data_IF_818663626664
#
_entry.id   IF_818663626664
#
_cell.length_a   1.000
_cell.length_b   1.000
_cell.length_c   1.000
_cell.angle_alpha   90.00
_cell.angle_beta   90.00
_cell.angle_gamma   90.00
#
_symmetry.space_group_name_H-M   'P 1'
#
loop_
_entity.id
_entity.type
_entity.pdbx_description
1 polymer ?
#
# COMPACT_ATOMS: atom_id res chain seq x y z
N UNK A 1 -2.29 -11.46 24.14
CA UNK A 1 -1.68 -9.52 24.50
C UNK A 1 -2.50 -8.81 23.08
N UNK A 2 -3.53 -7.62 23.36
CA UNK A 2 -3.61 -7.10 21.90
C UNK A 2 -2.08 -6.48 21.45
N UNK A 3 -1.99 -6.23 20.06
CA UNK A 3 -0.67 -5.84 19.53
C UNK A 3 -0.79 -4.71 19.36
N UNK A 4 0.15 -3.88 19.93
CA UNK A 4 -0.15 -2.19 20.10
C UNK A 4 -0.05 -1.86 18.21
N UNK A 5 -0.78 -1.18 17.94
CA UNK A 5 -1.27 -0.83 16.60
C UNK A 5 0.42 0.20 16.32
N UNK A 6 0.99 0.54 15.09
CA UNK A 6 1.72 1.26 14.94
C UNK A 6 1.02 2.85 15.02
N UNK A 7 -0.26 3.01 14.56
CA UNK A 7 -0.73 5.08 14.69
C UNK A 7 -1.20 4.74 16.16
N UNK A 8 -1.53 3.54 16.77
CA UNK A 8 -2.05 3.83 17.83
C UNK A 8 -0.58 4.71 19.04
N UNK A 9 0.60 3.83 19.05
CA UNK A 9 1.92 4.35 19.20
C UNK A 9 2.12 5.33 18.88
N UNK A 10 1.91 5.93 17.81
CA UNK A 10 2.05 7.52 17.44
C UNK A 10 1.12 8.72 18.25
N UNK A 11 -0.04 7.96 18.15
CA UNK A 11 -1.17 8.88 18.89
C UNK A 11 -0.69 9.24 20.50
N UNK A 12 -0.40 7.86 21.08
CA UNK A 12 -0.29 7.81 22.11
C UNK A 12 1.04 8.88 22.32
N UNK A 13 2.05 9.14 21.89
CA UNK A 13 2.95 9.73 21.89
C UNK A 13 2.79 10.92 21.74
N UNK A 14 2.15 11.46 20.61
CA UNK A 14 1.43 12.99 20.65
C UNK A 14 0.88 13.05 21.53
N UNK A 15 -0.39 12.47 22.07
CA UNK A 15 -1.27 12.72 23.43
C UNK A 15 -0.74 13.27 24.34
N UNK A 16 0.58 11.89 25.31
CA UNK A 16 1.37 12.52 26.49
C UNK A 16 2.15 13.88 25.80
N UNK A 17 2.81 13.78 24.67
CA UNK A 17 3.40 15.24 24.93
C UNK A 17 2.85 16.40 24.71
N UNK A 18 1.67 16.46 24.37
CA UNK A 18 0.33 17.65 24.11
C UNK A 18 0.25 17.89 25.58
N UNK A 19 0.10 16.32 26.44
CA UNK A 19 -0.41 16.56 27.98
C UNK A 19 0.65 17.23 28.84
N UNK A 20 2.05 16.90 28.62
CA UNK A 20 3.19 17.37 28.87
C UNK A 20 3.40 18.91 28.65
N UNK A 21 3.37 19.48 27.47
CA UNK A 21 3.13 20.89 27.24
C UNK A 21 2.17 21.31 27.79
N UNK A 22 0.81 21.19 27.65
CA UNK A 22 -0.48 21.76 28.44
C UNK A 22 0.11 21.85 30.09
N UNK A 23 0.39 20.74 31.00
CA UNK A 23 0.52 20.59 32.17
C UNK A 23 1.61 22.28 32.68
N UNK A 24 2.53 21.89 31.62
CA UNK A 24 3.91 23.06 31.80
C UNK A 24 3.60 24.46 31.59
N UNK A 25 2.48 24.46 30.52
CA UNK A 25 2.15 25.98 29.95
C UNK A 25 1.15 26.08 31.53
N UNK A 26 0.59 25.15 31.75
CA UNK A 26 -0.56 25.89 33.10
C UNK A 26 0.25 26.00 34.44
N UNK A 27 1.06 25.28 34.36
CA UNK A 27 2.21 25.67 35.77
C UNK A 27 2.76 27.07 35.65
N UNK A 28 3.31 27.30 34.54
CA UNK A 28 3.89 28.69 34.13
C UNK A 28 2.96 29.58 34.10
N UNK A 29 1.87 29.71 33.82
CA UNK A 29 0.76 30.70 33.91
C UNK A 29 0.40 30.99 35.17
N UNK A 30 -0.11 30.37 35.95
CA UNK A 30 -0.37 30.23 37.40
C UNK A 30 1.14 30.92 38.26
N UNK A 31 2.26 30.49 38.13
CA UNK A 31 3.16 31.18 38.82
C UNK A 31 3.38 32.26 38.20
N UNK A 32 3.58 32.94 37.01
CA UNK A 32 3.38 34.64 36.58
C UNK A 32 2.48 35.38 37.26
N UNK A 33 1.40 34.36 36.95
CA UNK A 33 0.21 35.30 37.59
C UNK A 33 0.12 35.97 38.94
N UNK A 34 0.31 34.94 39.41
CA UNK A 34 0.77 35.24 41.45
C UNK A 34 1.91 36.21 42.06
N UNK A 35 2.90 35.73 41.46
CA UNK A 35 3.91 36.56 41.21
C UNK A 35 3.83 38.13 40.86
N UNK A 36 3.33 37.89 39.60
CA UNK A 36 2.59 39.43 38.97
C UNK A 36 2.06 40.33 39.99
N UNK A 37 1.07 39.41 40.93
CA UNK A 37 -0.12 40.53 41.70
C UNK A 37 1.11 41.37 42.82
N UNK A 38 1.74 40.01 43.70
CA UNK A 38 2.56 39.95 45.00
C UNK A 38 3.30 41.58 44.64
N UNK A 39 4.22 41.54 43.79
CA UNK A 39 4.90 42.39 43.20
C UNK A 39 4.19 43.83 42.74
N UNK A 40 3.47 43.54 42.23
CA UNK A 40 2.66 45.00 41.74
C UNK A 40 1.88 45.77 42.96
N UNK A 41 1.46 45.33 44.37
CA UNK A 41 0.70 45.06 45.70
C UNK A 41 1.30 45.95 46.27
N UNK A 42 2.53 45.07 46.23
CA UNK A 42 4.06 45.95 46.95
C UNK A 42 4.33 46.84 46.93
N UNK A 43 4.29 47.51 45.06
CA UNK A 43 4.98 48.66 45.03
C UNK A 43 4.18 49.96 45.19
N UNK A 44 2.42 49.30 44.65
CA UNK A 44 1.40 50.10 45.19
C UNK A 44 1.48 50.50 46.64
N UNK A 45 1.41 49.43 47.25
CA UNK A 45 1.37 50.07 48.99
C UNK A 45 2.28 50.91 49.55
N UNK A 46 3.87 50.70 48.65
CA UNK A 46 4.72 51.68 49.56
C UNK A 46 4.85 53.30 48.45
N UNK A 47 4.17 53.29 47.28
CA UNK A 47 3.94 54.34 46.94
C UNK A 47 2.80 55.26 47.58
N UNK A 48 1.72 54.61 47.96
CA UNK A 48 0.52 54.72 48.90
C UNK A 48 0.97 55.32 49.96
N UNK A 49 2.28 54.41 50.90
CA UNK A 49 2.74 55.15 52.14
C UNK A 49 3.36 56.39 51.67
N UNK A 50 4.39 56.54 50.78
CA UNK A 50 5.53 58.08 50.51
C UNK A 50 4.68 58.72 50.49
N UNK A 51 3.04 58.69 49.75
CA UNK A 51 2.30 59.96 49.32
C UNK A 51 1.33 60.40 50.75
N UNK A 52 0.83 59.27 51.47
CA UNK A 52 -0.14 59.42 52.78
C UNK A 52 1.24 60.07 53.63
N UNK A 53 2.24 60.16 53.60
CA UNK A 53 2.97 60.52 54.70
C UNK A 53 3.43 62.25 54.24
N UNK A 54 3.64 62.26 53.11
CA UNK A 54 3.48 63.91 52.25
C UNK A 54 2.09 64.64 52.35
N UNK A 55 1.33 64.18 52.44
CA UNK A 55 -0.37 64.77 52.01
C UNK A 55 -1.14 65.00 53.78
N UNK A 56 -1.13 63.88 54.23
CA UNK A 56 -1.74 64.05 55.49
C UNK A 56 -0.59 64.45 56.50
N UNK A 57 -1.38 65.28 57.68
CA UNK A 57 -0.11 66.10 58.35
C UNK A 57 -0.33 64.99 59.60
N UNK A 58 1.11 65.06 60.79
CA UNK A 58 1.64 63.65 61.64
C UNK A 58 0.17 63.51 62.57
N UNK A 59 -0.99 64.58 62.84
CA UNK A 59 -1.83 63.88 63.79
C UNK A 59 -2.77 63.07 63.31
N UNK A 60 -3.25 63.39 62.01
CA UNK A 60 -4.18 62.67 61.49
C UNK A 60 -3.57 61.14 60.65
N UNK A 61 -2.22 60.89 60.75
CA UNK A 61 -0.92 60.04 60.50
C UNK A 61 -1.80 58.80 61.61
N UNK A 62 -2.10 59.07 62.87
CA UNK A 62 -2.37 58.52 63.66
C UNK A 62 -3.77 58.02 63.93
N UNK A 63 -4.58 58.45 63.67
CA UNK A 63 -5.70 58.23 63.50
C UNK A 63 -6.12 57.30 63.09
N UNK A 64 -5.31 56.68 62.11
CA UNK A 64 -5.55 55.70 61.23
C UNK A 64 -7.11 55.93 60.09
N UNK A 65 -6.98 55.64 58.84
CA UNK A 65 -7.46 56.06 57.58
C UNK A 65 -7.42 55.37 56.49
N UNK A 66 -8.31 55.22 55.61
CA UNK A 66 -8.61 54.65 54.13
C UNK A 66 -7.84 56.09 53.37
N UNK A 67 -7.13 56.04 52.27
CA UNK A 67 -6.44 56.57 51.78
C UNK A 67 -5.80 55.78 50.12
N UNK A 68 -6.53 56.14 49.28
CA UNK A 68 -6.49 55.53 48.12
C UNK A 68 -6.87 54.19 47.66
N UNK A 69 -7.84 53.95 49.08
CA UNK A 69 -8.25 52.19 48.40
C UNK A 69 -7.23 51.23 49.48
N UNK A 70 -6.20 51.67 50.18
CA UNK A 70 -5.72 51.29 51.40
C UNK A 70 -6.09 51.60 52.32
N UNK A 71 -6.02 50.69 53.96
CA UNK A 71 -6.59 51.37 55.19
C UNK A 71 -4.87 51.42 55.64
N UNK A 72 -4.40 52.87 56.08
CA UNK A 72 -3.28 52.93 56.83
C UNK A 72 -3.32 53.42 58.53
N UNK A 73 -2.16 52.56 59.38
CA UNK A 73 -2.80 53.27 61.04
C UNK A 73 -1.13 53.01 61.06
N UNK A 74 -0.73 54.05 61.80
CA UNK A 74 0.44 53.85 63.13
C UNK A 74 0.40 53.17 64.01
N UNK A 75 -0.72 52.98 64.61
CA UNK A 75 -0.66 51.85 66.03
C UNK A 75 -1.76 50.56 64.77
N UNK A 76 -1.22 49.26 65.36
CA UNK A 76 -1.89 47.72 64.87
C UNK A 76 -2.98 48.09 65.51
N UNK A 77 -4.10 48.35 66.48
CA UNK A 77 -4.82 47.90 67.57
C UNK A 77 -6.01 49.47 67.06
N UNK A 78 -5.68 49.99 65.66
CA UNK A 78 -6.45 50.87 65.02
C UNK A 78 -6.57 50.20 63.17
N UNK A 79 -5.81 48.95 62.79
CA UNK A 79 -6.03 48.03 62.08
C UNK A 79 -7.61 47.80 61.85
N UNK A 80 -8.35 47.16 60.74
CA UNK A 80 -9.43 47.08 60.40
C UNK A 80 -9.69 45.49 60.99
N UNK A 81 -10.71 44.67 61.48
CA UNK A 81 -11.18 43.94 62.25
C UNK A 81 -10.58 42.45 61.30
N UNK A 82 -10.63 42.58 60.00
CA UNK A 82 -10.69 42.07 58.44
C UNK A 82 -8.82 41.72 58.76
N UNK A 83 -8.25 42.74 59.28
CA UNK A 83 -6.49 42.45 58.87
C UNK A 83 -6.09 41.88 60.31
N UNK A 84 -7.14 42.31 61.59
CA UNK A 84 -6.59 41.57 62.79
C UNK A 84 -7.14 40.03 62.91
N UNK A 85 -8.18 39.69 62.03
CA UNK A 85 -8.57 38.01 61.88
C UNK A 85 -7.49 37.49 61.13
N UNK A 86 -6.79 38.04 60.09
CA UNK A 86 -5.62 37.54 59.04
C UNK A 86 -4.54 37.26 59.56
N UNK A 87 -3.76 38.41 60.47
CA UNK A 87 -2.45 38.34 61.01
C UNK A 87 -3.00 38.59 62.38
N UNK A 88 -3.01 37.37 63.17
CA UNK A 88 -2.48 37.70 64.84
C UNK A 88 -1.89 37.87 65.14
N UNK A 89 -0.37 38.73 64.47
CA UNK A 89 0.74 39.66 64.98
C UNK A 89 1.11 40.40 64.02
N UNK A 90 1.35 42.13 64.41
CA UNK A 90 1.86 43.06 63.63
C UNK A 90 3.36 42.50 62.94
N UNK A 91 3.29 43.02 61.28
CA UNK A 91 4.66 43.02 60.39
C UNK A 91 5.64 42.85 61.24
N UNK A 92 6.83 42.47 61.24
CA UNK A 92 8.08 42.24 61.78
C UNK A 92 8.98 42.98 61.32
N UNK A 93 9.07 42.90 60.05
CA UNK A 93 9.92 43.07 58.85
C UNK A 93 9.54 44.62 57.83
N UNK A 94 10.12 45.52 57.70
CA UNK A 94 9.67 46.46 57.17
C UNK A 94 9.91 46.21 55.44
N UNK A 95 8.72 46.57 54.46
CA UNK A 95 8.72 46.56 53.12
C UNK A 95 8.52 45.10 52.42
N UNK A 96 7.89 44.02 53.35
CA UNK A 96 7.96 43.01 53.01
C UNK A 96 6.28 42.70 53.23
N UNK A 97 6.13 42.15 51.57
CA UNK A 97 4.04 42.01 51.84
C UNK A 97 3.56 40.51 52.53
N UNK A 98 3.36 40.80 53.70
CA UNK A 98 2.38 39.61 54.30
C UNK A 98 1.05 39.26 53.11
N UNK A 99 0.68 38.52 53.28
CA UNK A 99 -0.45 38.10 52.64
C UNK A 99 -1.23 36.71 53.53
N UNK A 100 -2.66 36.86 53.36
CA UNK A 100 -3.64 35.86 54.04
C UNK A 100 -4.83 35.62 52.80
N UNK A 101 -5.12 34.09 52.62
CA UNK A 101 -5.98 34.59 51.65
C UNK A 101 -7.48 33.02 52.33
N UNK A 102 -8.22 32.77 52.22
CA UNK A 102 -9.47 32.02 52.51
C UNK A 102 -9.45 30.56 51.73
N UNK A 103 -8.70 30.90 50.58
CA UNK A 103 -8.59 29.82 50.08
C UNK A 103 -7.04 28.66 50.33
N UNK A 104 -7.47 27.48 50.32
CA UNK A 104 -6.73 25.80 50.59
C UNK A 104 -6.39 25.70 48.80
N UNK A 105 -5.41 24.90 48.70
CA UNK A 105 -4.43 24.07 47.53
C UNK A 105 -5.36 24.27 46.26
N UNK A 106 -6.06 23.80 45.58
CA UNK A 106 -6.21 24.13 43.88
C UNK A 106 -8.00 25.03 43.78
N UNK A 107 -8.53 25.56 45.08
CA UNK A 107 -9.74 26.46 44.91
C UNK A 107 -8.72 27.90 44.75
N UNK A 108 -9.73 28.67 44.34
CA UNK A 108 -9.59 30.04 44.29
C UNK A 108 -9.78 31.16 45.29
N UNK A 109 -9.20 31.84 46.05
CA UNK A 109 -9.73 32.61 46.85
C UNK A 109 -10.14 33.20 46.79
N UNK A 110 -11.50 33.76 47.27
CA UNK A 110 -12.51 34.61 47.20
C UNK A 110 -12.41 36.10 48.11
N UNK A 111 -11.41 35.87 49.09
CA UNK A 111 -11.00 36.66 49.70
C UNK A 111 -9.33 36.61 50.11
N UNK A 112 -8.21 37.90 49.81
CA UNK A 112 -7.42 38.56 49.69
C UNK A 112 -7.11 39.30 50.55
N UNK A 113 -5.88 39.55 51.60
CA UNK A 113 -5.80 40.67 52.75
C UNK A 113 -3.96 40.47 52.47
N UNK A 114 -4.03 41.88 51.85
CA UNK A 114 -2.60 42.56 51.80
C UNK A 114 -2.50 43.10 53.12
N UNK A 115 -1.11 42.90 53.42
CA UNK A 115 -0.19 43.63 54.56
C UNK A 115 1.29 43.85 54.60
N UNK A 116 1.47 45.76 55.02
CA UNK A 116 2.94 45.81 54.79
C UNK A 116 3.26 46.65 56.17
N UNK A 117 4.40 46.72 56.31
CA UNK A 117 4.95 47.47 57.38
C UNK A 117 5.84 48.39 56.76
N UNK A 118 5.68 49.66 56.95
CA UNK A 118 6.77 50.67 56.41
C UNK A 118 7.15 51.62 57.05
N UNK A 119 8.48 51.58 57.28
CA UNK A 119 8.72 52.09 58.25
C UNK A 119 9.24 53.51 58.46
N UNK A 120 9.33 54.82 59.34
CA UNK A 120 8.91 56.35 59.15
C UNK A 120 9.99 56.46 60.45
N UNK A 121 9.92 57.60 60.35
CA UNK A 121 11.08 58.70 61.29
C UNK A 121 10.47 58.91 62.75
N UNK A 122 8.88 58.56 62.26
CA UNK A 122 8.09 58.57 63.47
C UNK A 122 7.24 57.12 64.09
N UNK A 123 7.96 56.02 63.77
CA UNK A 123 7.32 55.13 64.01
C UNK A 123 6.94 54.20 62.55
N UNK A 124 6.59 52.96 63.08
CA UNK A 124 6.54 52.30 62.00
C UNK A 124 4.66 52.65 61.54
N UNK A 125 4.49 51.93 60.00
CA UNK A 125 3.27 52.89 59.26
C UNK A 125 2.70 51.22 58.72
N UNK A 126 1.67 50.64 58.83
CA UNK A 126 1.05 49.72 58.68
C UNK A 126 -0.36 49.88 57.70
N UNK A 127 -0.23 49.21 56.42
CA UNK A 127 -1.20 49.35 55.50
C UNK A 127 -1.19 47.98 55.03
N UNK A 128 -3.12 48.03 54.82
CA UNK A 128 -3.39 46.98 54.43
C UNK A 128 -4.51 47.15 53.06
N UNK A 129 -4.90 46.25 52.44
CA UNK A 129 -5.96 45.98 51.63
C UNK A 129 -6.81 45.02 51.50
N UNK A 130 -7.87 44.75 51.40
CA UNK A 130 -8.45 43.79 51.37
C UNK A 130 -8.88 43.91 49.65
N UNK A 131 -8.51 42.54 48.92
CA UNK A 131 -9.00 42.45 47.96
C UNK A 131 -10.06 41.61 47.73
N UNK A 132 -11.52 41.56 47.39
CA UNK A 132 -12.06 40.41 46.97
C UNK A 132 -12.21 40.82 45.15
N UNK A 133 -11.66 39.78 44.48
CA UNK A 133 -11.40 39.73 43.28
C UNK A 133 -12.60 40.47 42.41
N UNK A 134 -12.39 41.56 41.98
CA UNK A 134 -13.38 41.92 40.65
C UNK A 134 -13.05 41.15 39.49
N UNK A 135 -14.37 41.15 38.32
CA UNK A 135 -14.44 40.52 37.38
C UNK A 135 -13.00 41.23 36.73
N UNK A 136 -12.88 40.45 35.89
CA UNK A 136 -11.25 40.37 34.82
C UNK A 136 -11.20 42.09 34.80
N UNK A 137 -9.91 42.17 35.13
CA UNK A 137 -9.02 43.85 34.45
C UNK A 137 -7.43 43.10 34.36
N UNK A 138 -6.66 43.38 33.36
CA UNK A 138 -5.36 42.84 32.61
C UNK A 138 -4.62 43.90 33.32
N UNK A 139 -2.84 44.30 33.71
CA UNK A 139 -2.20 44.48 32.98
C UNK A 139 -0.98 44.19 34.14
N UNK A 140 -0.66 43.18 33.68
CA UNK A 140 1.72 43.33 33.65
C UNK A 140 2.51 44.67 34.55
N UNK A 141 3.65 44.77 34.53
CA UNK A 141 4.79 43.87 34.53
C UNK A 141 5.93 43.74 35.48
N UNK A 142 6.33 42.80 35.56
CA UNK A 142 8.30 42.88 35.74
C UNK A 142 8.36 42.47 37.28
N UNK A 143 8.97 40.73 36.93
CA UNK A 143 10.32 40.37 37.69
C UNK A 143 10.55 39.22 37.11
N UNK A 144 11.85 39.93 36.52
CA UNK A 144 12.82 38.74 35.74
C UNK A 144 13.55 37.63 36.05
N UNK A 145 14.27 37.80 37.41
CA UNK A 145 15.22 36.81 37.52
C UNK A 145 15.02 35.53 38.42
N UNK A 146 14.27 35.24 38.75
CA UNK A 146 13.74 34.25 39.53
C UNK A 146 12.80 33.16 38.45
N UNK A 147 12.12 34.05 37.44
CA UNK A 147 11.65 33.43 36.57
C UNK A 147 12.31 32.66 35.85
N UNK A 148 13.62 33.42 35.79
CA UNK A 148 14.15 32.65 34.53
C UNK A 148 14.64 31.34 35.02
N UNK A 149 15.65 30.56 36.59
CA UNK A 149 15.60 29.54 36.77
C UNK A 149 14.45 28.79 36.79
N UNK A 150 13.29 28.96 37.12
CA UNK A 150 11.94 27.92 36.52
C UNK A 150 11.47 28.02 35.00
N UNK A 151 11.56 28.83 34.33
CA UNK A 151 11.63 28.42 33.36
C UNK A 151 12.74 27.65 32.47
N UNK A 152 13.84 27.86 32.86
CA UNK A 152 15.18 26.63 32.35
C UNK A 152 14.54 25.48 32.95
N UNK A 153 14.38 25.20 34.04
CA UNK A 153 14.14 23.91 34.50
C UNK A 153 12.64 23.27 33.96
N UNK A 154 11.27 24.10 33.85
CA UNK A 154 10.39 23.17 32.81
C UNK A 154 10.89 23.50 31.32
N UNK A 155 11.44 24.27 30.75
CA UNK A 155 11.93 23.98 29.50
C UNK A 155 13.38 22.67 29.53
N UNK A 156 13.79 22.60 30.22
CA UNK A 156 15.02 21.23 30.42
C UNK A 156 14.07 19.85 30.44
N UNK A 157 12.95 20.33 31.43
CA UNK A 157 11.94 18.96 31.52
C UNK A 157 11.18 18.69 30.37
N UNK A 158 10.82 19.61 29.74
CA UNK A 158 9.70 19.66 28.46
C UNK A 158 10.91 18.79 27.69
N UNK A 159 11.93 19.44 27.30
CA UNK A 159 12.98 19.32 26.04
C UNK A 159 13.66 17.50 25.82
N UNK A 160 13.58 17.28 27.72
CA UNK A 160 14.05 15.84 28.40
C UNK A 160 12.85 14.90 27.46
N UNK A 161 11.89 15.10 27.85
CA UNK A 161 10.41 14.81 27.43
C UNK A 161 10.45 14.25 25.95
N UNK A 162 10.46 15.36 24.72
CA UNK A 162 10.54 15.52 24.00
C UNK A 162 11.58 14.73 23.21
N UNK A 163 13.08 14.39 23.86
CA UNK A 163 13.77 13.90 23.10
C UNK A 163 13.87 12.01 23.94
N UNK A 164 12.84 12.31 25.23
CA UNK A 164 12.77 10.74 25.34
C UNK A 164 11.51 10.28 23.80
N UNK A 165 10.62 10.58 24.39
CA UNK A 165 9.63 10.39 22.68
C UNK A 165 10.19 9.80 21.97
N UNK A 166 11.30 10.90 21.03
CA UNK A 166 11.33 10.77 19.95
C UNK A 166 12.96 9.62 19.42
N UNK A 167 13.51 9.30 20.93
CA UNK A 167 14.33 7.94 20.94
C UNK A 167 13.59 7.16 21.22
N UNK A 168 12.26 7.40 21.98
CA UNK A 168 11.35 5.63 21.51
C UNK A 168 10.46 5.24 20.41
N UNK A 169 10.22 6.45 19.96
CA UNK A 169 9.60 6.31 18.26
C UNK A 169 10.90 6.16 17.35
N UNK A 170 11.74 6.51 17.31
CA UNK A 170 13.16 5.62 16.26
C UNK A 170 13.28 4.35 16.64
N UNK A 171 13.46 4.02 17.64
CA UNK A 171 13.41 2.37 18.39
C UNK A 171 12.66 1.62 17.86
N UNK A 172 11.11 2.23 18.50
CA UNK A 172 10.00 1.29 18.36
C UNK A 172 9.02 1.17 16.68
N UNK A 173 9.89 2.29 15.65
CA UNK A 173 9.18 2.38 14.67
C UNK A 173 10.22 2.28 13.21
N UNK A 174 11.42 3.05 13.46
CA UNK A 174 12.56 2.16 12.58
C UNK A 174 13.18 1.33 12.80
N UNK A 175 13.15 0.52 13.52
CA UNK A 175 13.52 -0.73 13.71
C UNK A 175 12.95 -1.71 13.03
N UNK A 176 11.69 -1.77 13.15
CA UNK A 176 10.80 -2.90 12.35
C UNK A 176 10.92 -2.34 10.85
N UNK A 177 10.84 -1.02 10.68
CA UNK A 177 10.13 -0.22 9.55
C UNK A 177 11.92 -1.15 8.65
N UNK A 178 12.86 -0.65 9.29
CA UNK A 178 14.54 -1.27 8.26
C UNK A 178 14.81 -2.67 8.33
N UNK A 179 13.85 -3.68 9.33
CA UNK A 179 13.41 -5.20 9.22
C UNK A 179 13.22 -5.51 8.23
N UNK A 180 11.60 -5.04 7.74
CA UNK A 180 10.38 -5.18 6.73
C UNK A 180 11.53 -4.85 5.44
N UNK A 181 12.26 -3.48 5.65
CA UNK A 181 13.42 -3.25 4.37
C UNK A 181 13.89 -4.42 4.16
N UNK A 182 14.64 -4.64 4.89
CA UNK A 182 15.97 -5.62 4.74
C UNK A 182 15.19 -7.24 4.22
N UNK A 183 14.05 -7.53 4.86
CA UNK A 183 13.15 -8.79 4.22
C UNK A 183 12.89 -8.58 2.52
N UNK A 184 12.29 -7.03 2.33
CA UNK A 184 12.04 -7.13 0.91
C UNK A 184 12.97 -7.02 0.29
N UNK A 185 14.28 -6.34 0.50
CA UNK A 185 15.64 -6.24 -0.59
C UNK A 185 16.15 -8.16 -0.47
N UNK A 186 16.18 -9.00 0.64
CA UNK A 186 16.56 -9.95 0.64
C UNK A 186 15.18 -10.81 -0.10
N UNK A 187 13.95 -10.52 -0.85
CA UNK A 187 13.42 -11.61 -1.45
C UNK A 187 13.82 -11.80 -2.48
N UNK A 188 13.51 -13.62 -2.78
CA UNK A 188 13.91 -14.36 -4.16
C UNK A 188 12.93 -15.18 -4.74
N UNK A 189 13.20 -15.52 -5.47
CA UNK A 189 12.16 -16.71 -6.10
C UNK A 189 11.97 -17.72 -4.68
N UNK A 190 13.08 -17.91 -3.93
CA UNK A 190 12.78 -19.77 -2.88
C UNK A 190 11.87 -18.78 -2.13
N UNK A 191 12.37 -17.71 -1.41
CA UNK A 191 12.08 -17.11 -0.27
C UNK A 191 10.52 -16.57 -0.07
N UNK A 192 10.10 -16.15 -1.85
CA UNK A 192 8.58 -16.22 -2.15
C UNK A 192 7.52 -17.26 -1.69
N UNK A 193 8.12 -18.15 -1.62
CA UNK A 193 7.34 -19.80 -1.23
C UNK A 193 7.23 -19.74 0.13
N UNK A 194 8.28 -18.97 1.08
CA UNK A 194 8.05 -18.97 2.49
C UNK A 194 6.49 -18.16 2.96
N UNK A 195 6.33 -18.24 4.56
CA UNK A 195 5.67 -17.02 4.80
C UNK A 195 6.27 -16.16 5.66
N UNK A 196 5.38 -15.15 5.24
CA UNK A 196 5.84 -13.83 6.09
C UNK A 196 6.40 -13.73 7.41
N UNK A 197 7.35 -13.43 7.36
CA UNK A 197 7.89 -13.01 8.84
C UNK A 197 6.79 -12.45 9.73
N UNK A 198 6.94 -12.71 10.86
CA UNK A 198 5.97 -12.28 11.90
C UNK A 198 6.62 -10.51 12.37
N UNK A 199 6.10 -9.43 12.04
CA UNK A 199 6.75 -7.95 12.38
C UNK A 199 5.63 -7.61 13.49
N UNK A 200 6.49 -6.75 13.96
CA UNK A 200 5.92 -6.17 15.40
C UNK A 200 4.74 -5.61 15.21
N UNK A 201 4.18 -5.09 14.11
CA UNK A 201 3.15 -4.72 13.98
C UNK A 201 2.30 -5.23 12.50
N UNK A 202 0.81 -5.13 13.12
CA UNK A 202 -0.16 -5.93 11.84
C UNK A 202 -0.06 -4.98 10.87
N UNK A 203 0.01 -3.60 10.65
CA UNK A 203 0.26 -2.80 9.03
C UNK A 203 1.12 -3.41 8.93
N UNK A 204 2.40 -4.02 9.39
CA UNK A 204 3.70 -3.97 8.44
C UNK A 204 3.01 -5.78 7.96
N UNK A 205 2.62 -6.30 8.84
CA UNK A 205 2.61 -7.64 8.07
C UNK A 205 1.58 -7.69 7.19
N UNK A 206 0.43 -6.89 7.07
CA UNK A 206 -0.54 -6.54 5.88
C UNK A 206 0.50 -6.40 5.01
N UNK A 207 1.50 -5.36 4.84
CA UNK A 207 2.27 -4.64 3.84
C UNK A 207 3.03 -5.71 3.41
N UNK A 208 3.89 -6.64 4.38
CA UNK A 208 4.48 -7.25 3.51
C UNK A 208 4.16 -8.56 2.79
N UNK A 209 2.58 -9.40 3.22
CA UNK A 209 1.41 -9.63 2.31
C UNK A 209 1.60 -9.50 1.16
N UNK A 210 1.07 -8.17 1.33
CA UNK A 210 0.66 -7.42 -0.21
C UNK A 210 1.83 -7.39 -0.89
N UNK A 211 3.27 -7.35 -0.59
CA UNK A 211 4.42 -7.24 -1.31
C UNK A 211 4.84 -8.97 -1.80
N UNK A 212 4.56 -9.83 -1.11
CA UNK A 212 4.82 -11.07 -1.53
C UNK A 212 4.05 -11.26 -2.62
N UNK A 213 2.69 -10.60 -2.35
CA UNK A 213 1.28 -11.14 -3.50
C UNK A 213 1.68 -11.17 -4.52
N UNK A 214 2.05 -9.83 -4.48
CA UNK A 214 2.60 -8.93 -5.84
C UNK A 214 3.89 -9.38 -6.38
N UNK A 215 4.83 -9.59 -5.75
CA UNK A 215 6.12 -10.34 -6.34
C UNK A 215 5.95 -11.77 -6.94
N UNK A 216 4.70 -12.65 -6.20
CA UNK A 216 4.36 -13.96 -6.78
C UNK A 216 3.71 -13.83 -7.76
N UNK A 217 3.18 -12.91 -8.60
CA UNK A 217 1.92 -12.35 -8.96
C UNK A 217 3.33 -12.66 -10.30
N UNK A 218 3.92 -11.46 -10.38
CA UNK A 218 4.88 -11.06 -11.22
C UNK A 218 6.05 -12.19 -11.38
N UNK A 219 6.58 -12.82 -10.56
CA UNK A 219 7.39 -14.33 -10.77
C UNK A 219 6.65 -15.31 -11.44
N UNK A 220 5.11 -15.40 -11.21
CA UNK A 220 4.34 -16.38 -11.86
C UNK A 220 4.01 -15.98 -13.21
N UNK A 221 3.87 -14.72 -13.80
CA UNK A 221 3.57 -14.08 -15.21
C UNK A 221 5.23 -14.28 -15.94
N UNK A 222 6.40 -13.99 -15.62
CA UNK A 222 7.53 -14.28 -15.47
C UNK A 222 7.72 -15.58 -16.17
N UNK A 223 7.37 -16.62 -15.27
CA UNK A 223 7.52 -17.63 -15.56
C UNK A 223 6.14 -18.60 -16.26
N UNK A 224 5.45 -18.18 -16.70
CA UNK A 224 4.87 -18.41 -17.94
C UNK A 224 5.72 -17.87 -19.24
N UNK A 225 5.96 -16.50 -19.19
CA UNK A 225 6.83 -16.00 -20.40
C UNK A 225 8.14 -16.77 -20.72
N UNK A 226 8.49 -17.20 -20.03
CA UNK A 226 9.86 -17.79 -20.32
C UNK A 226 9.32 -19.11 -20.61
N UNK A 227 8.64 -19.88 -20.23
CA UNK A 227 8.12 -21.29 -20.71
C UNK A 227 7.49 -20.95 -22.21
N UNK A 228 6.84 -20.13 -22.33
CA UNK A 228 6.36 -19.63 -23.91
C UNK A 228 7.46 -19.30 -24.68
N UNK A 229 8.89 -18.72 -24.38
CA UNK A 229 9.51 -18.11 -25.42
C UNK A 229 10.46 -19.53 -25.90
N UNK A 230 10.61 -20.39 -24.58
CA UNK A 230 11.20 -21.84 -24.98
C UNK A 230 10.46 -22.50 -26.16
N UNK A 231 9.22 -23.00 -25.71
CA UNK A 231 8.51 -23.60 -26.69
C UNK A 231 8.26 -23.19 -28.01
N UNK A 232 7.67 -21.59 -28.35
CA UNK A 232 8.26 -20.89 -29.63
C UNK A 232 9.52 -21.19 -29.97
N UNK A 233 10.69 -20.68 -29.20
CA UNK A 233 11.98 -21.36 -29.79
C UNK A 233 12.04 -22.95 -30.07
N UNK A 234 11.60 -23.90 -29.94
CA UNK A 234 11.41 -25.34 -29.68
C UNK A 234 10.48 -25.82 -31.05
N UNK A 235 9.55 -25.01 -31.27
CA UNK A 235 9.02 -25.58 -32.57
C UNK A 235 9.19 -24.08 -33.87
N UNK A 236 9.81 -23.20 -33.61
CA UNK A 236 10.66 -22.97 -34.67
C UNK A 236 11.34 -23.54 -35.59
N UNK A 237 12.48 -23.45 -34.29
CA UNK A 237 13.90 -25.06 -35.06
C UNK A 237 13.67 -25.83 -35.43
N UNK A 238 12.68 -26.83 -35.28
CA UNK A 238 12.19 -27.93 -35.80
C UNK A 238 12.11 -27.34 -37.54
N UNK A 239 11.11 -27.24 -37.98
CA UNK A 239 10.48 -26.44 -39.35
C UNK A 239 11.99 -25.63 -39.99
N UNK A 240 12.84 -24.83 -39.50
CA UNK A 240 13.83 -24.50 -39.83
C UNK A 240 14.92 -25.67 -40.34
N UNK A 241 15.30 -26.86 -39.30
CA UNK A 241 15.89 -27.77 -39.54
C UNK A 241 15.46 -28.59 -40.85
N UNK A 242 14.33 -28.91 -40.77
CA UNK A 242 13.67 -29.24 -42.06
C UNK A 242 13.59 -28.35 -43.18
N UNK A 243 13.96 -27.13 -43.43
CA UNK A 243 13.88 -26.70 -44.71
C UNK A 243 15.81 -27.10 -44.88
N UNK A 244 16.10 -26.42 -44.17
CA UNK A 244 17.94 -26.76 -43.67
C UNK A 244 18.46 -27.95 -44.90
N UNK A 245 17.72 -29.10 -44.13
CA UNK A 245 18.31 -30.57 -44.54
C UNK A 245 17.77 -31.09 -45.67
N UNK A 246 16.48 -30.10 -46.40
CA UNK A 246 16.01 -30.91 -47.57
C UNK A 246 16.55 -29.95 -48.63
N UNK A 247 16.86 -28.62 -48.15
CA UNK A 247 17.97 -28.17 -49.17
C UNK A 247 19.05 -28.54 -49.20
N UNK A 248 19.91 -29.01 -48.14
CA UNK A 248 20.69 -29.75 -48.54
C UNK A 248 21.06 -30.79 -49.42
N UNK A 249 19.54 -31.55 -49.14
CA UNK A 249 19.18 -33.25 -50.06
C UNK A 249 19.37 -32.35 -51.53
N UNK A 250 18.25 -31.35 -51.77
CA UNK A 250 18.35 -30.91 -52.84
C UNK A 250 19.54 -30.48 -53.71
N UNK A 251 20.38 -30.15 -53.36
CA UNK A 251 21.96 -29.66 -53.63
C UNK A 251 22.78 -31.41 -54.35
N UNK A 252 22.27 -32.22 -53.04
CA UNK A 252 23.08 -33.52 -53.51
C UNK A 252 22.41 -34.49 -54.46
N UNK A 253 21.09 -34.35 -54.63
CA UNK A 253 20.31 -34.74 -55.87
C UNK A 253 20.80 -34.12 -57.39
N UNK A 254 20.53 -32.75 -57.36
CA UNK A 254 20.86 -32.13 -58.60
C UNK A 254 22.32 -32.26 -58.75
N UNK A 255 23.48 -32.53 -58.03
CA UNK A 255 24.55 -32.95 -58.48
C UNK A 255 24.66 -34.32 -59.27
N UNK A 256 23.54 -35.39 -59.05
CA UNK A 256 23.64 -36.90 -59.44
C UNK A 256 22.23 -36.65 -60.62
N UNK A 257 21.73 -35.72 -61.33
CA UNK A 257 20.78 -35.51 -62.14
C UNK A 257 19.78 -36.91 -61.74
N UNK A 258 19.00 -36.25 -60.22
CA UNK A 258 18.12 -37.15 -59.57
C UNK A 258 16.51 -36.98 -60.55
N UNK A 259 15.67 -38.26 -60.76
CA UNK A 259 14.57 -38.11 -61.14
C UNK A 259 13.69 -36.94 -60.63
N UNK A 260 12.81 -36.13 -61.06
CA UNK A 260 11.62 -35.28 -61.59
C UNK A 260 11.00 -35.62 -59.95
N UNK A 261 10.15 -36.72 -59.59
CA UNK A 261 9.91 -36.89 -58.48
C UNK A 261 10.36 -37.01 -57.34
N UNK A 262 12.00 -37.00 -57.22
CA UNK A 262 12.78 -37.19 -56.25
C UNK A 262 12.97 -35.39 -55.50
N UNK A 263 13.05 -34.50 -56.53
CA UNK A 263 13.07 -32.84 -56.51
C UNK A 263 11.55 -32.52 -55.81
N UNK A 264 10.34 -32.94 -56.84
CA UNK A 264 9.23 -32.73 -56.31
C UNK A 264 8.89 -33.06 -54.52
N UNK A 265 8.89 -34.33 -53.82
CA UNK A 265 8.80 -34.65 -52.73
C UNK A 265 10.06 -33.51 -51.88
N UNK A 266 11.53 -33.08 -52.28
CA UNK A 266 11.62 -31.88 -51.59
C UNK A 266 11.07 -30.43 -51.30
N UNK A 267 10.49 -30.15 -52.92
CA UNK A 267 9.96 -28.92 -52.52
C UNK A 267 8.44 -28.50 -51.57
N UNK A 268 7.51 -29.94 -51.68
CA UNK A 268 6.98 -30.56 -50.73
C UNK A 268 7.50 -30.40 -49.65
N UNK A 269 8.79 -31.05 -48.96
CA UNK A 269 8.41 -30.74 -47.67
C UNK A 269 8.69 -29.70 -46.95
N UNK A 270 9.77 -28.60 -48.02
CA UNK A 270 10.60 -27.28 -47.46
C UNK A 270 8.98 -26.31 -47.84
N UNK A 271 7.85 -26.72 -48.42
CA UNK A 271 6.85 -26.06 -48.31
C UNK A 271 6.26 -26.02 -47.30
N UNK A 272 5.54 -27.45 -46.40
CA UNK A 272 5.24 -27.92 -45.30
C UNK A 272 5.68 -27.13 -44.26
N UNK A 273 6.99 -27.51 -44.56
CA UNK A 273 7.82 -26.79 -43.24
C UNK A 273 7.35 -25.36 -43.19
N UNK A 274 7.67 -24.58 -44.42
CA UNK A 274 7.63 -23.01 -44.57
C UNK A 274 5.53 -22.39 -43.88
N UNK A 275 4.78 -23.64 -44.19
CA UNK A 275 3.53 -22.98 -43.78
C UNK A 275 3.30 -23.41 -42.47
N UNK A 276 3.95 -24.74 -41.52
CA UNK A 276 4.21 -24.52 -40.14
C UNK A 276 4.75 -23.37 -39.70
N UNK A 277 5.81 -22.46 -40.08
CA UNK A 277 6.35 -21.69 -39.58
C UNK A 277 5.31 -20.18 -39.43
N UNK A 278 4.76 -20.19 -41.16
CA UNK A 278 3.79 -19.11 -40.96
C UNK A 278 2.75 -19.20 -40.11
N UNK A 279 2.08 -20.31 -40.23
CA UNK A 279 1.25 -20.51 -38.91
C UNK A 279 1.58 -20.29 -37.53
N UNK A 280 2.35 -20.93 -37.51
CA UNK A 280 3.09 -20.05 -35.72
C UNK A 280 3.25 -18.77 -35.35
N UNK A 281 3.56 -18.53 -36.66
CA UNK A 281 4.08 -16.46 -36.49
C UNK A 281 2.71 -16.08 -36.67
N UNK A 282 1.88 -16.27 -37.21
CA UNK A 282 0.66 -15.66 -37.32
C UNK A 282 -0.61 -16.07 -35.94
N UNK A 283 -0.40 -17.07 -35.28
CA UNK A 283 -0.77 -17.60 -33.96
C UNK A 283 -0.14 -16.78 -32.83
N UNK A 284 1.06 -16.37 -32.94
CA UNK A 284 1.70 -15.59 -31.78
C UNK A 284 1.94 -14.12 -32.43
N UNK A 285 1.67 -13.79 -33.45
CA UNK A 285 1.11 -12.30 -33.55
C UNK A 285 0.06 -11.64 -33.07
N UNK A 286 -0.97 -12.63 -32.94
CA UNK A 286 -1.93 -12.37 -33.04
C UNK A 286 -2.24 -12.36 -31.20
N UNK A 287 -1.49 -13.81 -30.40
CA UNK A 287 -1.48 -13.55 -28.99
C UNK A 287 -1.09 -12.33 -28.39
N UNK A 288 -0.10 -11.72 -29.17
CA UNK A 288 0.95 -10.44 -28.76
C UNK A 288 0.40 -9.51 -29.13
N UNK A 289 -1.04 -9.31 -29.78
CA UNK A 289 -1.57 -8.62 -30.47
C UNK A 289 -2.70 -7.68 -28.95
N UNK A 290 -2.19 -6.84 -28.31
CA UNK A 290 -2.97 -6.05 -27.67
C UNK A 290 -4.30 -5.05 -29.09
N UNK A 291 -5.85 -5.72 -29.02
CA UNK A 291 -6.47 -5.03 -29.47
C UNK A 291 -7.26 -3.55 -28.96
N UNK A 292 -6.70 -2.20 -29.35
CA UNK A 292 -7.05 -0.93 -29.03
C UNK A 292 -8.73 -0.80 -29.33
N UNK A 293 -9.18 -2.00 -29.80
CA UNK A 293 -10.31 -1.97 -30.72
C UNK A 293 -11.35 -3.40 -30.72
N UNK A 294 -12.08 -3.40 -30.44
CA UNK A 294 -12.79 -4.46 -30.36
C UNK A 294 -12.76 -5.48 -32.22
N UNK A 295 -12.59 -6.58 -31.66
CA UNK A 295 -12.45 -7.47 -32.89
C UNK A 295 -13.47 -7.24 -33.87
N UNK A 296 -14.01 -7.04 -34.63
CA UNK A 296 -15.21 -6.71 -35.59
C UNK A 296 -15.42 -8.26 -35.80
N UNK A 297 -16.64 -8.98 -35.67
CA UNK A 297 -17.18 -10.24 -35.70
C UNK A 297 -18.17 -10.12 -36.93
N UNK A 298 -17.34 -10.82 -38.24
CA UNK A 298 -18.47 -10.83 -39.45
C UNK A 298 -19.43 -12.00 -39.15
N UNK A 299 -20.25 -12.37 -40.15
CA UNK A 299 -21.24 -13.73 -40.05
C UNK A 299 -20.06 -14.26 -41.29
N UNK A 300 -20.15 -15.71 -40.11
CA UNK A 300 -19.17 -16.41 -40.77
C UNK A 300 -20.04 -18.09 -41.06
N UNK A 301 -19.81 -18.41 -42.32
CA UNK A 301 -20.53 -20.29 -42.39
C UNK A 301 -19.49 -20.99 -41.65
N UNK A 302 -19.85 -21.21 -40.63
CA UNK A 302 -19.07 -22.83 -40.07
C UNK A 302 -19.18 -24.04 -40.31
N UNK A 303 -19.64 -24.21 -41.44
CA UNK A 303 -20.02 -25.55 -41.68
C UNK A 303 -19.02 -25.53 -43.36
N UNK A 304 -18.90 -24.70 -43.90
CA UNK A 304 -17.96 -24.10 -45.04
C UNK A 304 -16.51 -23.46 -44.52
N UNK A 305 -16.31 -22.87 -43.72
CA UNK A 305 -14.79 -22.96 -43.26
C UNK A 305 -14.35 -24.09 -42.16
N UNK A 306 -14.91 -24.89 -42.33
CA UNK A 306 -14.33 -26.53 -41.67
C UNK A 306 -13.93 -26.76 -42.67
N UNK A 307 -14.81 -27.09 -43.97
CA UNK A 307 -14.56 -27.98 -45.29
C UNK A 307 -13.48 -27.64 -46.05
N UNK A 308 -13.68 -25.67 -46.16
CA UNK A 308 -12.65 -24.81 -46.49
C UNK A 308 -10.89 -25.35 -46.27
N UNK A 309 -11.01 -25.58 -44.74
CA UNK A 309 -10.06 -25.75 -43.27
C UNK A 309 -9.28 -27.37 -44.23
N UNK A 310 -10.45 -27.70 -43.90
CA UNK A 310 -9.79 -29.85 -44.05
C UNK A 310 -9.85 -29.80 -45.74
N UNK A 311 -9.69 -28.83 -46.59
CA UNK A 311 -9.32 -29.44 -47.60
C UNK A 311 -8.05 -28.89 -48.19
N UNK A 312 -8.01 -27.67 -47.51
CA UNK A 312 -6.67 -26.97 -47.59
C UNK A 312 -5.69 -27.72 -47.05
N UNK A 313 -6.24 -28.50 -46.18
CA UNK A 313 -4.76 -29.29 -45.38
C UNK A 313 -4.85 -30.42 -45.72
N UNK A 314 -5.85 -31.22 -46.59
CA UNK A 314 -5.19 -32.42 -46.77
C UNK A 314 -4.37 -33.42 -47.36
N UNK A 315 -3.44 -32.41 -48.14
CA UNK A 315 -2.05 -32.77 -48.71
C UNK A 315 -1.23 -33.53 -47.47
N UNK A 316 -1.61 -33.45 -46.18
CA UNK A 316 -1.30 -33.85 -44.91
C UNK A 316 -1.37 -35.36 -44.93
N UNK A 317 -2.27 -35.93 -45.42
CA UNK A 317 -2.76 -37.30 -45.42
C UNK A 317 -2.27 -38.24 -46.58
N UNK A 318 -1.84 -37.20 -47.69
CA UNK A 318 -0.94 -37.66 -48.59
C UNK A 318 -0.47 -38.75 -48.71
N UNK A 319 -0.13 -39.85 -49.17
CA UNK A 319 0.67 -41.20 -48.57
C UNK A 319 0.53 -41.94 -47.10
N UNK A 320 -0.73 -41.55 -46.55
CA UNK A 320 -1.29 -42.01 -45.26
C UNK A 320 -2.62 -43.39 -45.66
N UNK A 321 -3.14 -43.90 -44.94
CA UNK A 321 -3.67 -45.06 -45.74
C UNK A 321 -4.50 -44.46 -44.19
N UNK A 322 -4.92 -43.32 -44.49
CA UNK A 322 -5.94 -41.69 -43.30
C UNK A 322 -7.61 -41.78 -44.66
N UNK A 323 -8.62 -42.31 -43.90
CA UNK A 323 -9.79 -41.72 -44.43
C UNK A 323 -10.76 -40.54 -43.16
N UNK A 324 -10.94 -39.60 -44.03
CA UNK A 324 -11.42 -38.36 -43.69
C UNK A 324 -12.89 -38.53 -43.61
N UNK A 325 -13.60 -38.30 -42.26
CA UNK A 325 -14.86 -37.77 -42.44
C UNK A 325 -15.13 -36.70 -41.75
N UNK A 326 -16.24 -35.89 -42.93
CA UNK A 326 -16.12 -34.46 -42.56
C UNK A 326 -18.10 -34.51 -42.80
N UNK A 327 -18.85 -34.39 -40.54
CA UNK A 327 -20.27 -33.94 -40.93
C UNK A 327 -20.39 -33.00 -40.40
N UNK A 328 -20.88 -32.17 -41.09
CA UNK A 328 -21.53 -30.41 -41.09
C UNK A 328 -22.80 -30.33 -41.38
N UNK A 329 -23.32 -29.22 -40.48
CA UNK A 329 -24.51 -28.73 -40.83
C UNK A 329 -24.53 -27.36 -40.87
N UNK A 330 -25.05 -26.97 -41.41
CA UNK A 330 -25.25 -25.39 -41.56
C UNK A 330 -25.29 -24.26 -40.89
N UNK A 331 -24.53 -23.60 -40.61
CA UNK A 331 -24.73 -22.62 -39.45
C UNK A 331 -23.89 -21.71 -39.46
N UNK A 332 -24.69 -20.01 -39.24
CA UNK A 332 -23.79 -19.11 -39.29
C UNK A 332 -23.66 -18.26 -38.49
N UNK A 333 -22.92 -17.70 -37.95
CA UNK A 333 -22.65 -16.80 -37.25
C UNK A 333 -21.76 -15.77 -36.55
N UNK A 334 -21.37 -15.01 -36.04
CA UNK A 334 -20.87 -13.39 -35.93
C UNK A 334 -19.78 -13.56 -35.01
N UNK A 335 -18.56 -13.98 -35.79
CA UNK A 335 -17.13 -14.20 -35.33
C UNK A 335 -16.19 -14.20 -36.12
N UNK A 336 -15.04 -13.46 -35.24
CA UNK A 336 -13.60 -12.65 -35.76
C UNK A 336 -13.35 -14.10 -36.40
N UNK A 337 -13.28 -13.96 -38.05
CA UNK A 337 -12.55 -14.50 -38.80
C UNK A 337 -11.14 -14.77 -39.28
N UNK A 338 -10.31 -14.25 -39.14
CA UNK A 338 -8.87 -14.55 -38.88
C UNK A 338 -8.74 -15.59 -37.35
N UNK A 339 -8.82 -14.92 -35.73
CA UNK A 339 -9.08 -16.14 -34.73
C UNK A 339 -9.28 -17.79 -35.23
N UNK A 340 -10.64 -17.49 -35.93
CA UNK A 340 -11.08 -18.50 -36.42
C UNK A 340 -10.74 -19.68 -37.10
N UNK A 341 -9.85 -19.30 -38.34
CA UNK A 341 -9.49 -19.71 -39.11
C UNK A 341 -8.02 -20.30 -38.39
N UNK A 342 -7.85 -19.59 -37.57
CA UNK A 342 -5.51 -19.99 -36.79
C UNK A 342 -6.65 -21.12 -35.70
N UNK A 343 -7.39 -21.26 -34.92
CA UNK A 343 -7.93 -22.34 -33.93
C UNK A 343 -8.30 -23.62 -34.54
N UNK A 344 -9.23 -23.16 -36.21
CA UNK A 344 -9.76 -24.64 -36.06
C UNK A 344 -8.58 -24.79 -37.11
N UNK A 345 -7.85 -24.17 -38.01
CA UNK A 345 -6.75 -24.53 -39.06
C UNK A 345 -5.56 -25.49 -38.03
N UNK A 346 -5.22 -25.18 -36.50
CA UNK A 346 -4.11 -25.51 -35.98
C UNK A 346 -5.17 -27.33 -35.50
N UNK A 347 -6.34 -27.05 -35.22
CA UNK A 347 -6.82 -28.40 -34.53
C UNK A 347 -7.06 -29.59 -35.33
N UNK A 348 -7.49 -28.82 -36.80
CA UNK A 348 -7.18 -29.75 -38.28
C UNK A 348 -6.06 -30.50 -38.22
N UNK A 349 -5.15 -29.43 -38.55
CA UNK A 349 -3.50 -29.42 -38.42
C UNK A 349 -3.04 -30.60 -38.43
N UNK A 350 -3.60 -31.01 -36.98
CA UNK A 350 -2.91 -31.30 -35.72
C UNK A 350 -3.64 -32.64 -35.95
N UNK A 351 -4.40 -32.97 -35.93
CA UNK A 351 -5.29 -34.06 -36.31
C UNK A 351 -4.93 -35.35 -37.73
N UNK A 352 -4.53 -34.56 -38.56
CA UNK A 352 -4.19 -34.92 -40.02
C UNK A 352 -2.41 -34.87 -39.65
N UNK A 353 -1.66 -34.38 -39.24
CA UNK A 353 -0.32 -34.36 -38.74
C UNK A 353 -0.25 -35.72 -37.71
N UNK A 354 -1.03 -36.20 -36.97
CA UNK A 354 -0.30 -37.18 -35.61
C UNK A 354 -1.67 -38.30 -35.93
N UNK A 355 -2.59 -38.52 -37.06
CA UNK A 355 -3.28 -39.97 -37.26
C UNK A 355 -2.41 -40.38 -38.51
N UNK A 356 -2.13 -42.02 -38.31
CA UNK A 356 -1.21 -42.71 -39.43
C UNK A 356 -2.48 -43.62 -39.34
N UNK A 357 -3.06 -44.52 -39.32
CA UNK A 357 -3.73 -45.37 -39.56
C UNK A 357 -5.54 -45.12 -38.86
N UNK A 358 -5.97 -45.75 -39.55
CA UNK A 358 -7.90 -45.64 -39.87
C UNK A 358 -8.38 -44.33 -40.35
N UNK A 359 -9.12 -43.18 -38.87
CA UNK A 359 -9.59 -41.88 -39.67
C UNK A 359 -9.76 -40.81 -39.28
N UNK A 360 -10.13 -39.78 -39.72
CA UNK A 360 -9.87 -38.64 -38.56
C UNK A 360 -11.68 -38.17 -38.88
N UNK A 361 -12.20 -37.75 -37.83
CA UNK A 361 -13.48 -37.63 -38.10
C UNK A 361 -13.75 -35.85 -37.57
N UNK A 362 -14.09 -35.10 -38.22
CA UNK A 362 -14.54 -34.33 -38.09
C UNK A 362 -16.22 -33.90 -37.82
N UNK A 363 -16.83 -33.26 -36.89
CA UNK A 363 -17.94 -33.31 -36.57
C UNK A 363 -18.46 -31.84 -36.17
N UNK A 364 -19.55 -31.05 -36.63
CA UNK A 364 -19.63 -29.30 -36.78
C UNK A 364 -21.51 -30.05 -36.51
N UNK A 365 -21.45 -29.29 -35.12
CA UNK A 365 -23.23 -29.26 -34.92
C UNK A 365 -23.81 -27.84 -34.24
N UNK A 366 -24.08 -26.81 -34.92
CA UNK A 366 -24.30 -25.16 -34.45
C UNK A 366 -22.90 -25.00 -33.87
N UNK A 367 -22.89 -24.06 -33.07
CA UNK A 367 -21.31 -23.50 -32.48
C UNK A 367 -20.71 -24.54 -32.31
N UNK A 368 -20.34 -26.05 -32.20
CA UNK A 368 -19.59 -26.76 -31.57
C UNK A 368 -18.77 -27.60 -32.84
N UNK A 369 -17.82 -27.72 -32.64
CA UNK A 369 -16.92 -28.79 -33.31
C UNK A 369 -15.91 -29.71 -32.91
N UNK A 370 -16.13 -30.63 -33.26
CA UNK A 370 -15.18 -32.19 -32.45
C UNK A 370 -14.60 -33.02 -33.91
N UNK A 371 -13.42 -32.82 -33.65
CA UNK A 371 -12.39 -33.29 -34.17
C UNK A 371 -11.88 -34.64 -33.54
N UNK A 372 -11.50 -35.71 -33.92
CA UNK A 372 -11.43 -36.49 -33.20
C UNK A 372 -10.24 -37.68 -34.05
N UNK A 373 -9.13 -38.22 -33.99
CA UNK A 373 -8.45 -38.69 -34.43
C UNK A 373 -7.44 -40.01 -33.52
N UNK A 374 -7.08 -41.39 -34.19
CA UNK A 374 -6.41 -41.68 -33.26
C UNK A 374 -4.96 -41.42 -33.13
N UNK A 375 -4.60 -41.69 -31.99
CA UNK A 375 -2.92 -41.75 -32.18
C UNK A 375 -1.98 -42.90 -32.06
N UNK A 376 -1.58 -43.30 -33.31
CA UNK A 376 -0.70 -44.60 -33.15
C UNK A 376 0.41 -44.29 -32.14
N UNK A 377 0.43 -45.33 -30.97
CA UNK A 377 1.61 -45.52 -30.27
C UNK A 377 2.69 -46.28 -31.24
N UNK A 378 3.61 -45.34 -31.99
CA UNK A 378 4.82 -46.31 -32.28
C UNK A 378 5.71 -46.12 -30.75
N UNK A 379 6.20 -46.99 -30.23
CA UNK A 379 7.46 -47.37 -29.53
C UNK A 379 6.32 -46.83 -27.92
N UNK A 380 6.50 -48.38 -27.71
CA UNK A 380 6.01 -48.97 -25.61
C UNK A 380 7.50 -48.22 -24.97
N UNK A 381 8.71 -48.05 -25.74
CA UNK A 381 10.04 -47.72 -24.51
C UNK A 381 10.60 -46.07 -24.95
N UNK A 382 9.49 -45.11 -25.81
CA UNK A 382 10.30 -43.92 -25.26
C UNK A 382 8.96 -43.36 -24.55
N UNK A 383 9.25 -43.54 -23.16
CA UNK A 383 8.65 -42.60 -21.83
C UNK A 383 9.29 -41.54 -21.76
N UNK A 384 10.00 -40.84 -22.74
CA UNK A 384 10.49 -39.33 -23.28
C UNK A 384 9.55 -38.67 -23.97
N UNK A 385 8.76 -39.31 -24.98
CA UNK A 385 7.83 -38.99 -25.99
C UNK A 385 6.51 -38.97 -25.14
N UNK A 386 6.28 -39.28 -23.84
CA UNK A 386 4.99 -38.78 -23.36
C UNK A 386 5.01 -37.25 -23.02
N UNK A 387 5.78 -36.59 -22.55
CA UNK A 387 6.08 -35.71 -22.02
C UNK A 387 6.78 -34.81 -23.19
N UNK A 388 6.86 -35.32 -24.04
CA UNK A 388 7.58 -34.24 -25.26
C UNK A 388 6.68 -34.93 -26.65
N UNK A 389 5.07 -35.10 -26.12
CA UNK A 389 4.30 -35.37 -27.25
C UNK A 389 4.15 -33.63 -28.08
N UNK A 390 4.55 -33.67 -29.39
CA UNK A 390 4.22 -32.54 -30.40
C UNK A 390 3.36 -31.37 -30.26
N UNK A 391 2.64 -31.98 -29.78
CA UNK A 391 1.44 -30.98 -29.47
C UNK A 391 1.50 -29.67 -28.55
N UNK A 392 2.60 -29.55 -27.87
CA UNK A 392 2.66 -28.76 -26.83
C UNK A 392 2.47 -27.05 -27.35
N UNK A 393 2.90 -26.48 -28.02
CA UNK A 393 3.15 -25.46 -28.32
C UNK A 393 1.85 -25.05 -29.32
N UNK A 394 1.32 -26.16 -30.28
CA UNK A 394 0.02 -25.76 -31.28
C UNK A 394 -1.27 -25.92 -30.35
N UNK A 395 -1.53 -26.79 -29.21
CA UNK A 395 -2.41 -26.83 -28.43
C UNK A 395 -2.21 -25.85 -27.54
N UNK A 396 -1.46 -25.19 -27.09
CA UNK A 396 -1.92 -24.49 -25.78
C UNK A 396 -1.57 -23.16 -26.02
N UNK A 397 -1.25 -22.56 -27.62
CA UNK A 397 -1.98 -21.56 -28.36
C UNK A 397 -3.40 -21.09 -28.48
N UNK A 398 -3.68 -22.28 -29.22
CA UNK A 398 -5.06 -22.78 -29.67
C UNK A 398 -6.02 -22.20 -28.07
N UNK A 399 -5.82 -22.94 -26.85
CA UNK A 399 -5.72 -22.88 -25.61
C UNK A 399 -6.28 -21.17 -25.06
N UNK A 400 -4.71 -20.78 -24.93
CA UNK A 400 -4.92 -19.65 -25.08
C UNK A 400 -5.95 -18.70 -25.98
N UNK A 401 -5.56 -18.99 -27.13
CA UNK A 401 -6.61 -18.07 -27.97
C UNK A 401 -8.17 -18.42 -27.82
N UNK A 402 -8.77 -19.29 -27.39
CA UNK A 402 -9.85 -19.88 -27.58
C UNK A 402 -10.41 -19.02 -26.06
N UNK A 403 -9.57 -18.90 -24.81
CA UNK A 403 -10.01 -17.97 -23.63
C UNK A 403 -9.88 -16.62 -23.92
N UNK A 404 -9.38 -16.29 -24.50
CA UNK A 404 -8.78 -14.77 -24.69
C UNK A 404 -10.61 -14.41 -25.85
N UNK A 405 -11.34 -15.84 -26.68
CA UNK A 405 -12.03 -14.73 -27.97
C UNK A 405 -13.39 -15.41 -26.53
N UNK A 406 -13.03 -15.76 -25.44
CA UNK A 406 -14.29 -16.68 -24.83
C UNK A 406 -14.96 -18.14 -24.99
N UNK A 407 -14.29 -18.61 -25.99
CA UNK A 407 -14.47 -19.98 -26.23
C UNK A 407 -14.13 -20.74 -25.65
N UNK A 408 -15.09 -21.99 -25.51
CA UNK A 408 -15.08 -23.48 -24.82
C UNK A 408 -14.25 -24.19 -25.60
N UNK A 409 -12.83 -24.12 -24.77
CA UNK A 409 -12.21 -25.58 -25.44
C UNK A 409 -12.04 -26.75 -24.75
N UNK A 410 -11.84 -28.07 -24.88
CA UNK A 410 -11.63 -28.81 -24.09
C UNK A 410 -11.27 -29.74 -25.03
N UNK A 411 -9.82 -30.14 -24.94
CA UNK A 411 -8.98 -31.71 -25.21
C UNK A 411 -8.92 -33.32 -24.37
N UNK A 412 -9.27 -33.97 -24.72
CA UNK A 412 -8.39 -35.39 -24.24
C UNK A 412 -8.30 -36.35 -24.65
N UNK A 413 -7.00 -37.01 -24.24
CA UNK A 413 -6.62 -38.63 -25.01
C UNK A 413 -7.35 -39.94 -24.47
N UNK A 414 -7.94 -40.50 -24.73
CA UNK A 414 -8.83 -41.67 -24.06
C UNK A 414 -9.02 -42.67 -25.24
N UNK A 415 -8.12 -43.86 -24.58
CA UNK A 415 -8.35 -45.34 -25.53
C UNK A 415 -7.37 -45.04 -26.61
N UNK A 416 -6.58 -44.42 -26.68
CA UNK A 416 -6.10 -44.02 -27.85
C UNK A 416 -6.54 -43.10 -29.27
N UNK A 417 -7.12 -42.39 -28.32
CA UNK A 417 -8.14 -41.81 -29.48
C UNK A 417 -7.84 -40.48 -28.80
N UNK A 418 -7.53 -39.23 -30.05
CA UNK A 418 -7.58 -37.44 -29.60
C UNK A 418 -9.30 -37.00 -30.20
N UNK A 419 -9.52 -36.19 -28.67
CA UNK A 419 -10.71 -35.72 -29.12
C UNK A 419 -10.26 -34.27 -28.58
N UNK A 420 -10.19 -33.32 -29.58
CA UNK A 420 -10.45 -31.28 -29.23
C UNK A 420 -11.62 -31.24 -29.68
N UNK A 421 -12.44 -30.46 -29.10
CA UNK A 421 -13.85 -30.09 -28.68
C UNK A 421 -13.28 -28.28 -28.54
N UNK A 422 -14.40 -27.78 -29.80
CA UNK A 422 -14.49 -26.21 -29.67
C UNK A 422 -15.55 -25.34 -29.65
N UNK A 423 -16.17 -24.86 -28.80
CA UNK A 423 -17.38 -23.75 -29.53
C UNK A 423 -17.53 -22.02 -29.20
N UNK A 424 -17.55 -22.13 -30.40
CA UNK A 424 -16.86 -20.81 -31.04
C UNK A 424 -17.82 -18.88 -30.29
N UNK A 425 -19.50 -19.82 -30.18
CA UNK A 425 -20.25 -18.90 -29.50
C UNK A 425 -20.88 -19.53 -28.13
N UNK A 426 -20.40 -19.74 -27.61
CA UNK A 426 -20.87 -19.95 -25.80
C UNK A 426 -22.93 -19.30 -26.03
N UNK A 427 -23.58 -20.34 -26.09
CA UNK A 427 -24.92 -19.67 -25.80
C UNK A 427 -24.90 -18.68 -24.55
N UNK A 428 -25.39 -17.81 -24.54
CA UNK A 428 -25.66 -16.72 -24.37
C UNK A 428 -26.95 -17.27 -23.33
N UNK A 429 -26.79 -17.34 -21.54
CA UNK A 429 -27.49 -17.67 -20.44
C UNK A 429 -27.99 -16.48 -21.05
#
# INVERSE_FOLDING_TARGET
MPRISLKGLLVASFLSLGLVLMAAYSMISKDYFIRGLDASMAANMEKTARTFLRLVGPEQQRQGQEFSGFYLAADWQRMPDYVRQSFAQPPTEPALLYKASDGGGFRRPERMVFLMRYDTQEGPLYIARELTPPVKSTVVHATVRQNRQFMLTVSLVVLGFIALISWLLLRHVSRPMAALRAWTHALDRDKLAQPVPDFAYPELNELAELIRTSLSSVQAALERERRFLRHASHELRTPISTIRSNVELQRKLTARQATDEAQQAILDRIDRASLTMQHLTETLLWLNHQPDEPLQAQDVDLARLVRELADEMAYLLTGKPVRTRIVTSPFTCALPLIPARIVLGNLIRNAYQHCWHDSVRIEQHGARIVIRNPVGLENPDDSDLQQQTGYGLGLELTEQLSQRLGWRYHHALRDGVYQAEVEVCPASY
#
